data_IF_022217958927
#
_entry.id   IF_022217958927
#
_cell.length_a   1.000
_cell.length_b   1.000
_cell.length_c   1.000
_cell.angle_alpha   90.00
_cell.angle_beta   90.00
_cell.angle_gamma   90.00
#
_symmetry.space_group_name_H-M   'P 1'
#
loop_
_entity.id
_entity.type
_entity.pdbx_description
1 polymer ?
#
# COMPACT_ATOMS: atom_id res chain seq x y z
N UNK A 1 12.64 4.03 21.33
CA UNK A 1 11.33 5.52 20.97
C UNK A 1 10.92 6.60 20.09
N UNK A 2 11.17 5.71 19.10
CA UNK A 2 10.94 6.26 18.19
C UNK A 2 9.66 5.74 16.82
N UNK A 3 8.88 5.25 17.10
CA UNK A 3 8.15 4.13 16.48
C UNK A 3 6.30 5.25 16.07
N UNK A 4 6.37 6.56 16.54
CA UNK A 4 5.45 7.68 15.46
C UNK A 4 5.76 9.06 15.39
N UNK A 5 5.64 9.26 14.09
CA UNK A 5 6.09 10.44 13.61
C UNK A 5 4.30 10.84 14.26
N UNK A 6 4.93 12.27 14.48
CA UNK A 6 3.76 12.66 15.72
C UNK A 6 2.46 13.17 14.67
N UNK A 7 1.43 12.96 15.61
CA UNK A 7 0.25 13.01 14.66
C UNK A 7 -0.88 11.76 14.63
N UNK A 8 -1.99 11.97 13.56
CA UNK A 8 -2.99 11.19 13.79
C UNK A 8 -2.99 10.02 12.64
N UNK A 9 -3.30 8.74 13.28
CA UNK A 9 -2.98 7.48 12.02
C UNK A 9 -3.67 8.34 10.71
N UNK A 10 -3.38 7.24 9.34
CA UNK A 10 -4.22 7.37 8.43
C UNK A 10 -5.82 7.02 8.61
N UNK A 11 -6.14 6.04 9.09
CA UNK A 11 -6.93 5.70 9.71
C UNK A 11 -8.16 6.80 10.44
N UNK A 12 -7.39 7.52 11.12
CA UNK A 12 -8.28 8.50 12.16
C UNK A 12 -8.39 9.65 11.50
N UNK A 13 -7.44 10.37 10.50
CA UNK A 13 -8.02 11.62 9.79
C UNK A 13 -8.52 11.15 8.53
N UNK A 14 -8.83 9.80 7.98
CA UNK A 14 -9.92 9.83 6.55
C UNK A 14 -11.28 9.80 7.71
N UNK A 15 -11.32 8.95 8.99
CA UNK A 15 -12.74 8.89 9.55
C UNK A 15 -13.18 10.05 9.61
N UNK A 16 -12.37 11.34 10.68
CA UNK A 16 -12.32 12.84 10.47
C UNK A 16 -12.99 13.65 9.29
N UNK A 17 -12.28 13.18 8.21
CA UNK A 17 -12.82 14.16 7.21
C UNK A 17 -13.66 14.06 6.23
N UNK A 18 -13.78 12.22 6.71
CA UNK A 18 -15.13 11.63 6.05
C UNK A 18 -16.68 12.18 7.00
N UNK A 19 -16.57 12.19 8.27
CA UNK A 19 -17.52 13.13 9.14
C UNK A 19 -17.53 14.25 8.73
N UNK A 20 -16.44 15.54 8.60
CA UNK A 20 -16.87 16.58 8.11
C UNK A 20 -17.32 16.82 6.74
N UNK A 21 -17.28 15.99 5.54
CA UNK A 21 -17.65 16.09 4.39
C UNK A 21 -19.51 15.47 4.34
N UNK A 22 -19.33 15.07 5.48
CA UNK A 22 -20.85 14.00 5.47
C UNK A 22 -21.62 15.59 6.23
N UNK A 23 -21.41 16.81 6.52
CA UNK A 23 -21.76 18.03 6.98
C UNK A 23 -21.45 19.36 5.92
N UNK A 24 -22.72 19.88 6.33
CA UNK A 24 -22.18 21.15 6.07
C UNK A 24 -21.46 22.27 6.85
N UNK A 25 -20.60 22.28 6.35
CA UNK A 25 -18.96 23.07 6.81
C UNK A 25 -18.50 24.19 6.49
N UNK A 26 -18.12 25.20 6.86
CA UNK A 26 -17.46 25.97 6.44
C UNK A 26 -15.35 25.86 6.57
N UNK A 27 -15.38 24.61 7.47
CA UNK A 27 -14.20 24.20 7.62
C UNK A 27 -13.26 23.93 6.66
N UNK A 28 -12.29 24.35 6.68
CA UNK A 28 -10.91 24.19 5.48
C UNK A 28 -10.01 23.11 6.47
N UNK A 29 -10.04 21.92 5.95
CA UNK A 29 -9.44 21.08 6.16
C UNK A 29 -7.88 21.22 5.78
N UNK A 30 -6.56 21.36 7.20
CA UNK A 30 -5.01 21.16 6.76
C UNK A 30 -4.56 20.33 6.78
N UNK A 31 -4.21 19.22 6.05
CA UNK A 31 -3.67 18.29 6.51
C UNK A 31 -2.14 18.10 6.64
N UNK A 32 -1.48 18.25 7.67
CA UNK A 32 -0.05 18.61 7.70
C UNK A 32 0.83 17.43 7.85
N UNK A 33 1.96 16.92 7.41
CA UNK A 33 2.71 15.71 7.51
C UNK A 33 3.58 15.20 6.35
N UNK A 34 4.77 14.36 7.13
CA UNK A 34 5.63 14.01 5.96
C UNK A 34 5.26 13.86 4.92
N UNK A 35 6.48 14.03 3.83
CA UNK A 35 6.30 13.42 2.46
C UNK A 35 6.10 11.99 2.01
N UNK A 36 5.37 11.40 1.05
CA UNK A 36 5.41 9.67 1.14
C UNK A 36 4.46 9.11 2.31
N UNK A 37 3.38 9.73 3.10
CA UNK A 37 3.06 8.93 3.84
C UNK A 37 1.48 8.72 3.49
N UNK A 38 0.96 9.07 2.23
CA UNK A 38 -0.08 9.20 1.55
C UNK A 38 -1.19 9.96 1.70
N UNK A 39 -0.95 11.58 2.00
CA UNK A 39 -2.09 12.42 2.13
C UNK A 39 -2.84 12.24 1.14
N UNK A 40 -2.39 12.76 -0.07
CA UNK A 40 -2.52 12.85 -1.57
C UNK A 40 -3.61 12.09 -1.69
N UNK A 41 -3.00 10.49 -1.55
CA UNK A 41 -3.91 8.94 -1.81
C UNK A 41 -5.37 9.09 -1.03
N UNK A 42 -5.12 9.44 0.41
CA UNK A 42 -5.82 9.46 1.20
C UNK A 42 -7.32 10.52 0.50
N UNK A 43 -7.27 11.69 0.17
CA UNK A 43 -8.22 12.65 -0.34
C UNK A 43 -8.45 12.15 -1.74
N UNK A 44 -8.09 11.15 -2.39
CA UNK A 44 -8.21 10.67 -3.91
C UNK A 44 -9.38 9.27 -3.40
N UNK A 45 -8.91 8.62 -2.65
CA UNK A 45 -9.76 7.70 -1.70
C UNK A 45 -10.93 8.10 -1.19
N UNK A 46 -10.73 9.07 -0.62
CA UNK A 46 -12.03 9.66 -0.19
C UNK A 46 -13.11 9.99 -0.99
N UNK A 47 -12.60 10.53 -2.02
CA UNK A 47 -13.58 11.05 -3.29
C UNK A 47 -13.87 9.96 -3.67
N UNK A 48 -13.39 9.23 -3.87
CA UNK A 48 -13.60 7.80 -4.92
C UNK A 48 -14.72 6.64 -4.03
N UNK A 49 -14.43 7.00 -2.83
CA UNK A 49 -15.51 6.24 -1.75
C UNK A 49 -17.16 6.80 -1.41
N UNK A 50 -16.81 7.76 -1.51
CA UNK A 50 -17.74 9.01 -1.52
C UNK A 50 -18.41 9.21 -3.21
N UNK A 51 -17.96 9.16 -3.92
CA UNK A 51 -18.25 9.12 -5.22
C UNK A 51 -18.43 10.47 -5.72
N UNK A 52 -17.60 11.67 -5.02
CA UNK A 52 -17.39 13.09 -5.14
C UNK A 52 -16.68 13.29 -6.44
N UNK A 53 -16.57 14.12 -7.35
CA UNK A 53 -15.45 14.78 -8.11
C UNK A 53 -14.49 15.39 -7.73
N UNK A 54 -13.53 15.52 -8.00
CA UNK A 54 -12.05 15.23 -7.56
C UNK A 54 -11.00 16.50 -8.24
N UNK A 55 -10.72 17.33 -8.01
CA UNK A 55 -9.88 17.99 -8.73
C UNK A 55 -8.77 18.69 -8.27
N UNK A 56 -7.71 18.19 -9.04
CA UNK A 56 -6.12 18.65 -7.73
C UNK A 56 -5.22 19.86 -8.20
N UNK A 57 -4.59 20.27 -7.28
CA UNK A 57 -3.74 21.30 -7.87
C UNK A 57 -2.18 20.90 -7.00
N UNK A 58 -1.32 20.48 -7.30
CA UNK A 58 -0.20 20.76 -6.98
C UNK A 58 0.20 22.52 -6.35
N UNK A 59 0.35 22.80 -5.55
CA UNK A 59 0.72 24.46 -5.49
C UNK A 59 1.92 24.96 -5.70
N UNK A 60 3.09 23.76 -5.37
CA UNK A 60 4.39 24.52 -5.64
C UNK A 60 4.76 24.00 -7.02
N UNK A 61 3.76 23.81 -8.58
CA UNK A 61 4.06 24.26 -9.71
C UNK A 61 3.72 25.37 -10.23
N UNK A 62 2.51 26.01 -9.21
CA UNK A 62 2.32 27.31 -9.49
C UNK A 62 3.15 28.81 -9.78
N UNK A 63 3.10 29.23 -10.89
CA UNK A 63 3.29 30.93 -11.13
C UNK A 63 2.21 31.56 -11.11
N UNK A 64 3.15 33.18 -10.96
CA UNK A 64 2.20 34.05 -10.76
C UNK A 64 1.12 34.13 -11.77
N UNK A 65 -0.05 34.02 -12.43
CA UNK A 65 -0.86 34.01 -12.91
C UNK A 65 -1.85 32.76 -13.28
N UNK A 66 -0.79 31.84 -12.91
CA UNK A 66 -1.52 30.39 -13.61
C UNK A 66 -3.21 29.90 -12.99
N UNK A 67 -3.39 30.68 -11.35
CA UNK A 67 -4.81 30.55 -11.10
C UNK A 67 -5.79 31.48 -11.91
N UNK A 68 -5.32 32.52 -12.01
CA UNK A 68 -5.91 33.34 -13.21
C UNK A 68 -5.35 34.17 -14.48
N UNK A 69 -5.47 33.59 -15.45
CA UNK A 69 -4.86 34.46 -16.52
C UNK A 69 -5.91 35.77 -17.11
N UNK A 70 -5.30 36.69 -17.29
CA UNK A 70 -6.01 37.87 -18.18
C UNK A 70 -5.74 37.74 -19.49
N UNK A 71 -6.96 37.67 -20.34
CA UNK A 71 -6.67 38.03 -21.97
C UNK A 71 -7.66 38.98 -21.98
N UNK A 72 -6.90 39.69 -22.44
CA UNK A 72 -7.51 41.11 -23.76
C UNK A 72 -8.71 40.77 -24.30
N UNK A 73 -9.79 41.33 -24.01
CA UNK A 73 -10.80 41.83 -25.18
C UNK A 73 -10.70 42.92 -26.07
N UNK A 74 -11.52 43.32 -26.63
CA UNK A 74 -11.66 44.35 -27.87
C UNK A 74 -11.73 46.03 -26.83
N UNK A 75 -12.62 45.43 -25.85
CA UNK A 75 -13.38 46.56 -24.64
C UNK A 75 -13.04 46.14 -23.58
N UNK A 76 -12.89 45.13 -22.60
CA UNK A 76 -12.34 44.64 -21.31
C UNK A 76 -11.47 43.11 -21.18
N UNK A 77 -10.37 43.38 -20.24
CA UNK A 77 -10.21 41.75 -20.00
C UNK A 77 -10.73 40.92 -19.26
N UNK A 78 -10.76 39.54 -19.70
CA UNK A 78 -11.67 38.56 -19.35
C UNK A 78 -10.64 37.64 -18.37
N UNK A 79 -10.91 37.61 -17.42
CA UNK A 79 -10.10 36.42 -16.42
C UNK A 79 -10.57 34.84 -16.98
N UNK A 80 -9.36 34.00 -16.80
CA UNK A 80 -10.11 32.65 -17.52
C UNK A 80 -9.43 31.78 -16.14
N UNK A 81 -10.19 30.93 -15.41
CA UNK A 81 -9.37 30.64 -14.00
C UNK A 81 -8.65 28.88 -14.78
N UNK A 82 -8.01 28.44 -13.49
CA UNK A 82 -6.81 27.63 -13.93
C UNK A 82 -8.00 26.52 -14.59
N UNK A 83 -7.37 25.57 -15.09
CA UNK A 83 -8.51 24.23 -15.62
C UNK A 83 -9.50 23.50 -14.40
N UNK A 84 -8.42 23.24 -13.40
CA UNK A 84 -8.86 22.13 -12.11
C UNK A 84 -9.93 23.16 -11.46
N UNK A 85 -9.66 24.48 -10.99
CA UNK A 85 -10.59 25.38 -10.49
C UNK A 85 -12.26 25.44 -11.42
N UNK A 86 -12.00 25.81 -12.63
CA UNK A 86 -13.11 25.47 -13.77
C UNK A 86 -13.76 24.42 -13.79
N UNK A 87 -13.23 23.19 -13.96
CA UNK A 87 -13.76 22.06 -13.94
C UNK A 87 -14.33 21.86 -12.35
N UNK A 88 -13.83 21.83 -11.09
CA UNK A 88 -14.36 22.18 -9.96
C UNK A 88 -15.94 22.86 -10.22
N UNK A 89 -15.73 24.06 -10.42
CA UNK A 89 -16.93 24.85 -10.86
C UNK A 89 -17.93 24.00 -11.55
N UNK A 90 -17.88 23.83 -12.88
CA UNK A 90 -18.58 23.68 -13.99
C UNK A 90 -19.01 21.89 -13.00
N UNK A 91 -18.30 20.82 -12.33
CA UNK A 91 -18.77 20.24 -11.90
C UNK A 91 -20.06 19.94 -10.82
N UNK A 92 -19.91 20.94 -9.71
CA UNK A 92 -20.92 21.59 -9.20
C UNK A 92 -21.88 21.87 -9.48
N UNK A 93 -21.93 22.65 -10.74
CA UNK A 93 -22.93 23.94 -10.69
C UNK A 93 -23.93 22.42 -11.83
N UNK A 94 -23.10 21.39 -12.61
CA UNK A 94 -24.00 20.53 -12.98
C UNK A 94 -24.46 19.39 -11.92
N UNK A 95 -24.19 19.57 -10.80
CA UNK A 95 -25.05 18.48 -9.76
C UNK A 95 -24.44 19.32 -8.13
N UNK A 96 -25.85 20.00 -8.35
CA UNK A 96 -26.00 20.42 -7.00
C UNK A 96 -25.77 19.81 -5.60
N UNK A 97 -26.07 19.10 -5.70
CA UNK A 97 -26.93 18.01 -4.55
C UNK A 97 -25.49 17.06 -4.08
N UNK A 98 -24.80 16.44 -5.28
CA UNK A 98 -23.08 16.07 -4.72
C UNK A 98 -22.03 16.89 -5.04
N UNK A 99 -21.21 16.71 -3.70
CA UNK A 99 -19.88 17.66 -3.23
C UNK A 99 -19.03 17.08 -4.47
N UNK A 100 -17.95 18.72 -4.33
CA UNK A 100 -16.88 18.28 -5.13
C UNK A 100 -15.44 18.23 -4.57
N UNK A 101 -14.66 17.75 -4.44
CA UNK A 101 -13.56 18.15 -3.83
C UNK A 101 -12.43 19.53 -4.66
N UNK A 102 -11.97 20.08 -4.09
CA UNK A 102 -10.88 21.09 -4.62
C UNK A 102 -9.56 21.08 -3.84
N UNK A 103 -8.90 19.84 -4.04
CA UNK A 103 -7.53 19.59 -3.19
C UNK A 103 -6.45 20.61 -3.79
N UNK A 104 -5.71 21.13 -2.82
CA UNK A 104 -4.82 21.97 -3.25
C UNK A 104 -3.72 20.92 -1.99
N UNK A 105 -2.61 20.66 -2.53
CA UNK A 105 -0.98 19.91 -2.39
C UNK A 105 -0.06 20.97 -2.23
N UNK A 106 0.72 20.63 -1.44
CA UNK A 106 1.70 21.11 -1.16
C UNK A 106 1.68 23.03 -1.26
N UNK A 107 0.37 23.03 -0.27
CA UNK A 107 0.12 24.45 -0.06
C UNK A 107 0.55 25.80 0.26
N UNK A 108 1.87 24.93 1.61
CA UNK A 108 2.60 26.11 1.92
C UNK A 108 4.65 26.18 0.77
N UNK A 109 4.00 25.52 -0.05
CA UNK A 109 5.56 26.00 -0.76
C UNK A 109 5.31 27.32 -1.92
N UNK A 110 4.35 27.84 -2.46
CA UNK A 110 4.09 28.77 -3.41
C UNK A 110 4.77 29.78 -3.13
N UNK A 111 5.24 30.52 -4.05
CA UNK A 111 6.32 31.96 -3.47
C UNK A 111 4.96 32.83 -3.07
N UNK A 112 4.91 33.87 -2.26
CA UNK A 112 4.28 34.68 -1.53
C UNK A 112 2.99 35.32 -2.17
N UNK A 113 3.14 35.46 -3.15
CA UNK A 113 2.62 36.30 -4.80
C UNK A 113 1.11 35.01 -4.99
N UNK A 114 1.77 34.28 -5.15
CA UNK A 114 0.87 32.66 -5.78
C UNK A 114 -0.20 32.44 -3.82
N UNK A 115 0.46 32.67 -2.91
CA UNK A 115 0.19 32.24 -1.68
C UNK A 115 -1.04 33.09 -1.28
N UNK A 116 -0.65 34.48 -1.62
CA UNK A 116 -1.67 35.33 -1.36
C UNK A 116 -2.90 35.11 -2.39
N UNK A 117 -2.95 34.70 -3.68
CA UNK A 117 -3.83 34.28 -4.62
C UNK A 117 -4.80 33.00 -3.84
N UNK A 118 -3.90 31.95 -3.68
CA UNK A 118 -4.58 30.69 -2.96
C UNK A 118 -5.24 30.93 -1.45
N UNK A 119 -5.10 32.19 -1.12
CA UNK A 119 -5.84 32.82 0.21
C UNK A 119 -7.24 33.34 -0.48
N UNK A 120 -7.08 34.29 -1.08
CA UNK A 120 -8.42 34.57 -1.47
C UNK A 120 -9.08 33.24 -1.77
N UNK A 121 -8.77 32.48 -2.57
CA UNK A 121 -9.67 31.04 -2.95
C UNK A 121 -10.15 30.35 -1.76
N UNK A 122 -9.36 29.91 -0.61
CA UNK A 122 -9.19 29.96 0.43
C UNK A 122 -10.73 30.32 1.54
N UNK A 123 -9.90 31.58 1.57
CA UNK A 123 -10.47 32.28 2.65
C UNK A 123 -11.82 33.10 2.27
N UNK A 124 -12.40 33.13 0.79
CA UNK A 124 -13.23 34.27 0.34
C UNK A 124 -14.01 33.59 -1.05
N UNK A 125 -13.74 31.83 -1.22
CA UNK A 125 -14.00 31.24 -2.02
C UNK A 125 -14.39 31.75 -3.17
N UNK A 126 -13.63 32.89 -3.39
CA UNK A 126 -13.75 33.69 -4.70
C UNK A 126 -12.26 33.69 -5.33
N UNK A 127 -11.88 33.69 -7.03
CA UNK A 127 -11.11 34.60 -7.45
C UNK A 127 -11.73 35.12 -8.62
N UNK A 128 -11.09 36.80 -8.55
CA UNK A 128 -11.85 37.87 -10.00
C UNK A 128 -12.60 37.78 -10.07
N UNK A 129 -13.86 37.71 -9.17
CA UNK A 129 -15.29 37.85 -9.15
C UNK A 129 -16.02 36.60 -9.56
N UNK A 130 -15.54 35.31 -9.70
CA UNK A 130 -16.09 34.08 -9.76
C UNK A 130 -15.72 33.59 -8.63
N UNK A 131 -16.95 33.26 -7.58
CA UNK A 131 -17.32 32.63 -6.65
C UNK A 131 -17.17 30.95 -6.59
N UNK A 132 -16.45 30.07 -5.71
CA UNK A 132 -16.64 28.69 -5.68
C UNK A 132 -18.16 28.26 -4.86
N UNK A 133 -19.38 27.40 -6.00
CA UNK A 133 -20.27 26.69 -5.68
C UNK A 133 -20.23 26.56 -3.87
N UNK A 134 -21.06 26.54 -3.10
CA UNK A 134 -21.81 25.89 -1.66
C UNK A 134 -20.89 24.57 -1.57
N UNK A 135 -21.63 23.56 -2.77
CA UNK A 135 -21.00 22.19 -2.48
C UNK A 135 -18.87 21.61 -3.05
N UNK A 136 -18.71 22.86 -3.68
CA UNK A 136 -17.24 22.70 -3.48
C UNK A 136 -16.39 22.35 -2.42
N UNK A 137 -16.06 21.52 -1.75
CA UNK A 137 -15.11 21.60 -0.66
C UNK A 137 -14.13 21.77 -0.84
N UNK A 138 -13.17 22.58 -0.23
CA UNK A 138 -11.63 23.24 -0.14
C UNK A 138 -11.00 21.70 0.88
N UNK A 139 -10.08 21.07 0.79
CA UNK A 139 -9.08 20.71 1.20
C UNK A 139 -7.25 20.85 1.09
N UNK A 140 -6.85 21.28 1.93
CA UNK A 140 -5.39 21.50 1.63
C UNK A 140 -4.63 20.64 2.09
N UNK A 141 -3.52 20.09 1.81
CA UNK A 141 -2.10 19.24 1.97
C UNK A 141 -0.77 19.89 2.20
N UNK A 142 0.01 19.76 3.31
CA UNK A 142 1.49 20.29 3.38
C UNK A 142 2.09 19.28 4.13
N UNK A 143 4.06 20.00 3.49
CA UNK A 143 4.63 18.97 4.44
C UNK A 143 4.97 20.32 5.64
N UNK A 144 5.26 19.24 6.83
CA UNK A 144 5.57 20.49 7.98
C UNK A 144 6.84 21.65 7.93
N UNK A 145 6.71 22.50 8.30
CA UNK A 145 7.92 23.28 8.68
C UNK A 145 8.47 23.47 10.28
N UNK A 146 9.95 23.49 10.02
CA UNK A 146 10.48 23.21 11.47
C UNK A 146 9.62 23.63 12.63
N UNK A 147 9.37 24.99 12.09
CA UNK A 147 8.46 25.85 13.47
C UNK A 147 6.96 25.09 13.92
N UNK A 148 6.83 23.80 13.08
CA UNK A 148 5.76 23.27 13.66
C UNK A 148 6.01 22.00 14.49
N UNK A 149 5.65 21.78 15.63
CA UNK A 149 5.51 21.22 16.94
C UNK A 149 5.38 19.67 16.67
N UNK A 150 6.79 18.64 16.95
CA UNK A 150 6.85 17.40 16.52
C UNK A 150 7.63 17.20 15.17
N UNK A 151 7.99 18.38 14.35
CA UNK A 151 8.40 18.44 12.95
C UNK A 151 10.07 19.25 13.22
N UNK A 152 10.36 19.72 14.62
CA UNK A 152 11.49 20.50 14.50
C UNK A 152 13.16 19.97 13.53
N UNK A 153 12.86 19.05 13.55
CA UNK A 153 14.29 18.68 12.33
C UNK A 153 14.00 18.57 11.26
N UNK A 154 13.03 18.97 10.36
CA UNK A 154 12.70 18.91 9.09
C UNK A 154 12.98 19.98 8.20
N UNK A 155 13.64 20.00 7.23
CA UNK A 155 13.98 21.12 6.41
C UNK A 155 12.98 21.55 5.06
N UNK A 156 11.81 21.06 5.15
CA UNK A 156 11.24 21.06 3.48
C UNK A 156 11.56 22.57 3.23
N UNK A 157 11.65 23.11 1.90
CA UNK A 157 11.55 23.90 1.31
C UNK A 157 10.17 24.76 1.35
N UNK A 158 9.66 25.23 2.44
CA UNK A 158 8.12 25.65 2.58
C UNK A 158 8.30 27.07 3.09
N UNK A 159 7.52 27.92 2.44
CA UNK A 159 7.43 29.54 3.05
C UNK A 159 6.68 29.70 4.05
N UNK A 160 7.00 31.48 4.87
CA UNK A 160 6.06 31.36 6.02
C UNK A 160 5.08 31.57 5.90
N UNK A 161 3.71 30.97 6.30
CA UNK A 161 2.50 30.70 6.41
C UNK A 161 2.04 32.54 6.93
N UNK A 162 1.48 33.18 6.43
CA UNK A 162 0.57 33.93 6.66
C UNK A 162 -0.76 33.81 7.95
N UNK A 163 -0.51 34.58 8.77
CA UNK A 163 -1.40 34.07 10.27
C UNK A 163 -3.04 34.24 10.00
N UNK A 164 -3.24 34.67 8.84
CA UNK A 164 -4.55 35.08 8.48
C UNK A 164 -5.13 33.44 7.69
N UNK A 165 -4.13 32.24 7.40
CA UNK A 165 -4.21 31.12 6.91
C UNK A 165 -4.84 29.69 8.05
N UNK A 166 -3.78 30.15 9.30
CA UNK A 166 -3.73 29.95 10.55
C UNK A 166 -5.26 29.63 10.95
N UNK A 167 -5.75 30.97 10.81
CA UNK A 167 -6.73 31.29 11.70
C UNK A 167 -8.36 30.63 11.42
N UNK A 168 -8.20 30.19 9.88
CA UNK A 168 -9.19 29.81 8.73
C UNK A 168 -9.62 28.30 8.08
N UNK A 169 -7.83 27.54 8.59
CA UNK A 169 -7.60 26.26 8.27
C UNK A 169 -7.63 25.52 10.00
N UNK A 170 -8.38 24.50 9.31
CA UNK A 170 -8.22 23.28 10.83
C UNK A 170 -7.23 22.30 10.45
N UNK A 171 -5.95 23.00 11.22
CA UNK A 171 -5.22 22.16 11.18
C UNK A 171 -5.01 20.52 11.27
N UNK A 172 -4.60 19.85 10.71
CA UNK A 172 -4.76 18.08 11.22
C UNK A 172 -3.59 17.76 11.45
N UNK A 173 -2.69 17.06 12.27
CA UNK A 173 -1.37 16.64 11.75
C UNK A 173 -1.15 15.14 11.84
N UNK A 174 -1.36 14.97 11.02
CA UNK A 174 -1.03 13.05 10.12
C UNK A 174 0.30 12.59 9.90
N UNK A 175 0.34 12.02 10.63
CA UNK A 175 1.47 10.78 11.27
C UNK A 175 1.50 9.58 10.44
N UNK A 176 2.73 8.80 10.33
CA UNK A 176 2.53 7.40 9.92
C UNK A 176 2.57 6.32 11.05
N UNK A 177 1.88 5.53 11.17
CA UNK A 177 1.70 4.01 11.85
C UNK A 177 1.66 2.73 10.82
N UNK A 178 2.80 2.26 11.61
CA UNK A 178 3.22 0.65 10.91
C UNK A 178 1.79 -0.32 10.86
N UNK A 179 0.98 -0.50 12.05
CA UNK A 179 -0.01 -1.38 12.00
C UNK A 179 -1.22 -0.68 11.21
N UNK A 180 -1.33 0.65 11.36
CA UNK A 180 -2.54 1.25 10.61
C UNK A 180 -2.09 1.24 9.28
N UNK A 181 -0.77 1.56 8.62
CA UNK A 181 -0.53 1.20 6.91
C UNK A 181 -1.02 -0.50 6.78
N UNK A 182 -0.03 -1.03 7.72
CA UNK A 182 -0.52 -2.82 6.96
C UNK A 182 -1.75 -2.84 6.81
N UNK A 183 -2.93 -2.64 7.72
CA UNK A 183 -3.93 -3.08 8.15
C UNK A 183 -4.94 -2.27 7.00
N UNK A 184 -4.56 -1.12 7.13
CA UNK A 184 -5.71 -0.59 5.85
C UNK A 184 -5.13 0.03 4.72
N UNK A 185 -4.03 -0.31 4.27
CA UNK A 185 -3.29 0.38 2.81
C UNK A 185 -2.57 -1.24 2.34
N UNK A 186 -1.55 -1.65 2.97
CA UNK A 186 -0.69 -3.32 2.49
C UNK A 186 -0.98 -4.14 1.98
N UNK A 187 -2.23 -4.67 3.12
CA UNK A 187 -2.78 -6.44 2.69
C UNK A 187 -3.93 -6.11 2.43
N UNK A 188 -4.41 -4.59 1.44
CA UNK A 188 -5.61 -4.74 0.77
C UNK A 188 -5.03 -5.22 -0.42
N UNK A 189 -6.14 -6.35 -1.56
CA UNK A 189 -5.63 -6.51 -2.60
C UNK A 189 -5.84 -5.40 -3.78
N UNK A 190 -4.92 -5.81 -4.64
CA UNK A 190 -4.66 -5.20 -5.96
C UNK A 190 -5.99 -5.00 -6.64
N UNK A 191 -6.83 -4.00 -7.27
CA UNK A 191 -7.66 -3.84 -7.90
C UNK A 191 -7.43 -4.93 -9.03
N UNK A 192 -6.39 -4.30 -9.83
CA UNK A 192 -6.07 -5.22 -11.50
C UNK A 192 -5.48 -7.02 -11.27
N UNK A 193 -5.09 -7.19 -10.10
CA UNK A 193 -4.82 -8.57 -9.71
C UNK A 193 -5.06 -8.91 -8.03
N UNK A 194 -6.33 -9.66 -8.11
CA UNK A 194 -6.49 -10.44 -6.95
C UNK A 194 -6.26 -11.34 -5.85
N UNK A 195 -5.15 -11.87 -7.01
CA UNK A 195 -4.17 -12.34 -5.94
C UNK A 195 -2.82 -11.81 -5.32
N UNK A 196 -2.88 -10.63 -5.38
CA UNK A 196 -1.48 -9.83 -5.24
C UNK A 196 -2.05 -8.55 -3.71
N UNK A 197 -1.62 -8.24 -2.92
CA UNK A 197 -1.48 -7.22 -2.14
C UNK A 197 -1.12 -5.59 -2.61
N UNK A 198 -1.32 -5.12 -1.80
CA UNK A 198 -0.61 -3.39 -2.51
C UNK A 198 0.73 -3.47 -1.94
N UNK A 199 1.28 -4.24 -1.00
CA UNK A 199 2.34 -3.88 -0.74
C UNK A 199 2.93 -5.94 -0.74
N UNK A 200 3.74 -6.00 -1.74
CA UNK A 200 5.05 -7.41 -1.32
C UNK A 200 4.73 -7.79 -0.03
N UNK A 201 4.31 -9.29 0.07
CA UNK A 201 4.41 -9.28 1.44
C UNK A 201 5.67 -9.67 2.63
N UNK A 202 6.68 -10.06 1.40
CA UNK A 202 8.11 -9.71 2.28
C UNK A 202 8.70 -8.57 2.71
N UNK A 203 7.61 -7.19 2.07
CA UNK A 203 7.94 -5.97 3.07
C UNK A 203 7.49 -5.81 4.20
N UNK A 204 5.98 -6.44 3.89
CA UNK A 204 4.99 -6.31 5.31
C UNK A 204 5.73 -7.44 6.31
N UNK A 205 6.88 -8.41 5.98
CA UNK A 205 7.13 -9.34 7.28
C UNK A 205 8.26 -8.34 7.68
N UNK A 206 9.49 -8.07 6.62
CA UNK A 206 10.08 -7.62 6.87
C UNK A 206 10.16 -6.52 8.05
N UNK A 207 9.17 -5.17 7.87
CA UNK A 207 8.71 -4.62 8.49
C UNK A 207 7.82 -4.89 10.01
N UNK A 208 7.44 -5.86 9.83
CA UNK A 208 7.32 -6.64 11.42
C UNK A 208 8.36 -7.51 11.96
N UNK A 209 9.18 -7.52 11.81
CA UNK A 209 10.54 -8.72 12.33
C UNK A 209 11.83 -7.29 12.52
N UNK A 210 12.64 -7.29 11.82
CA UNK A 210 14.08 -6.63 12.27
C UNK A 210 13.95 -5.46 11.40
N UNK A 211 12.87 -4.59 10.45
CA UNK A 211 12.90 -3.42 9.48
C UNK A 211 11.97 -2.58 10.57
N UNK A 212 11.08 -2.79 11.86
CA UNK A 212 10.14 -2.01 12.01
C UNK A 212 10.47 -0.52 12.74
N UNK A 213 11.91 -0.29 12.66
CA UNK A 213 13.01 1.00 12.86
C UNK A 213 12.88 1.92 11.83
N UNK A 214 12.79 1.18 10.22
CA UNK A 214 13.15 1.76 9.17
C UNK A 214 11.80 2.08 8.61
N UNK A 215 10.15 2.10 9.10
CA UNK A 215 9.27 2.26 8.04
C UNK A 215 9.27 3.30 7.32
N UNK A 216 9.38 4.58 8.67
CA UNK A 216 9.71 5.65 8.21
C UNK A 216 10.65 6.13 9.35
N UNK A 217 11.95 6.58 8.24
CA UNK A 217 12.98 7.76 8.50
C UNK A 217 13.27 9.11 7.75
N UNK A 218 13.17 10.48 8.51
CA UNK A 218 13.57 11.38 8.10
C UNK A 218 14.42 12.13 8.45
N UNK A 219 15.50 12.14 7.34
CA UNK A 219 17.16 12.12 8.27
C UNK A 219 17.67 13.25 6.67
N UNK A 220 17.88 14.34 6.97
CA UNK A 220 17.85 15.50 5.58
C UNK A 220 19.72 14.73 5.14
N UNK A 221 20.47 14.27 6.07
CA UNK A 221 21.66 13.83 5.44
C UNK A 221 21.94 12.61 4.34
N UNK A 222 20.67 12.30 4.35
CA UNK A 222 20.57 10.37 3.72
C UNK A 222 20.39 11.02 2.57
N UNK A 223 21.23 10.64 1.17
CA UNK A 223 20.32 10.51 -0.13
C UNK A 223 18.75 10.14 -0.23
N UNK A 224 18.44 8.49 0.53
CA UNK A 224 17.13 8.11 0.32
C UNK A 224 16.69 8.03 1.52
N UNK A 225 15.04 8.04 2.07
CA UNK A 225 14.38 8.02 3.34
C UNK A 225 13.70 6.74 2.86
N UNK A 226 13.58 5.78 3.29
CA UNK A 226 12.64 4.91 3.76
C UNK A 226 11.16 5.83 4.03
N UNK A 227 10.27 5.37 3.29
CA UNK A 227 8.86 6.29 3.84
C UNK A 227 7.92 5.07 3.01
N UNK A 228 6.38 5.58 3.32
CA UNK A 228 5.47 4.59 2.87
C UNK A 228 5.43 4.44 1.37
N UNK A 229 5.60 5.02 0.68
CA UNK A 229 5.75 5.47 -1.00
C UNK A 229 7.11 4.69 -1.13
N UNK A 230 8.27 5.06 -0.74
CA UNK A 230 9.22 4.31 -0.89
C UNK A 230 9.04 2.20 -0.90
N UNK A 231 8.24 2.04 0.05
CA UNK A 231 8.26 1.11 -0.17
C UNK A 231 7.17 0.33 -0.48
N UNK A 232 6.45 1.53 -1.67
CA UNK A 232 5.65 1.09 -2.56
C UNK A 232 6.41 0.73 -3.66
N UNK A 233 6.91 1.23 -3.88
CA UNK A 233 7.59 1.65 -5.30
C UNK A 233 8.97 0.18 -5.06
N UNK A 234 9.18 0.06 -3.77
CA UNK A 234 10.03 -1.14 -3.88
C UNK A 234 9.31 -2.76 -3.83
N UNK A 235 7.80 -2.50 -3.48
CA UNK A 235 7.09 -3.28 -3.77
C UNK A 235 6.73 -3.76 -5.33
N UNK A 236 6.83 -2.94 -5.69
CA UNK A 236 6.49 -2.93 -7.58
C UNK A 236 7.52 -3.31 -7.72
N UNK A 237 8.94 -2.72 -8.35
CA UNK A 237 10.08 -3.09 -7.93
C UNK A 237 10.09 -5.24 -7.68
N UNK A 238 9.93 -5.81 -6.54
CA UNK A 238 9.64 -7.42 -6.44
C UNK A 238 8.51 -7.82 -7.03
N UNK A 239 7.23 -7.28 -7.21
CA UNK A 239 6.75 -7.98 -7.97
C UNK A 239 7.32 -7.73 -9.50
N UNK A 240 7.79 -7.20 -10.25
CA UNK A 240 8.24 -6.84 -11.97
C UNK A 240 9.00 -8.35 -11.76
N UNK A 241 9.89 -8.41 -11.03
CA UNK A 241 11.10 -9.50 -10.81
C UNK A 241 9.83 -10.75 -11.27
N UNK A 242 9.10 -11.17 -9.96
CA UNK A 242 7.73 -12.33 -10.55
C UNK A 242 6.82 -12.52 -11.49
N UNK A 243 6.83 -10.98 -11.97
CA UNK A 243 6.33 -10.99 -13.09
C UNK A 243 6.69 -11.70 -14.48
N UNK A 244 8.42 -10.95 -14.36
CA UNK A 244 9.23 -11.80 -15.18
C UNK A 244 9.56 -13.17 -14.95
N UNK A 245 9.09 -13.70 -13.99
CA UNK A 245 9.32 -15.31 -13.78
C UNK A 245 10.18 -15.28 -12.97
N UNK A 246 11.05 -14.31 -12.52
CA UNK A 246 12.28 -14.26 -11.36
C UNK A 246 12.01 -14.67 -10.45
N UNK A 247 12.25 -15.79 -9.47
CA UNK A 247 12.73 -16.12 -8.03
C UNK A 247 13.66 -15.29 -7.20
N UNK A 248 13.01 -14.02 -6.66
CA UNK A 248 13.50 -13.05 -5.94
C UNK A 248 14.72 -14.03 -5.05
N UNK A 249 14.51 -14.91 -4.62
CA UNK A 249 15.13 -15.66 -3.66
C UNK A 249 16.20 -16.28 -4.05
N UNK A 250 16.62 -16.22 -5.34
CA UNK A 250 17.43 -17.51 -6.52
C UNK A 250 17.55 -16.62 -7.31
N UNK A 251 18.33 -15.34 -7.40
CA UNK A 251 18.52 -14.53 -9.03
C UNK A 251 19.90 -14.92 -9.35
N UNK A 252 20.05 -15.25 -10.24
CA UNK A 252 21.43 -14.86 -11.28
C UNK A 252 21.92 -13.71 -10.60
N UNK A 253 23.75 -13.44 -10.28
CA UNK A 253 24.19 -12.34 -10.43
C UNK A 253 23.94 -11.16 -10.87
N UNK A 254 23.80 -10.90 -12.15
CA UNK A 254 23.39 -9.96 -12.23
C UNK A 254 22.25 -9.38 -12.01
N UNK A 255 21.45 -9.84 -11.93
CA UNK A 255 19.96 -9.23 -11.55
C UNK A 255 19.80 -9.60 -10.05
N UNK A 256 20.70 -9.98 -9.29
CA UNK A 256 20.78 -10.01 -7.42
C UNK A 256 21.48 -8.69 -7.81
N UNK A 257 22.42 -8.26 -8.53
CA UNK A 257 23.19 -6.73 -8.06
C UNK A 257 22.24 -5.94 -8.43
N UNK A 258 21.51 -5.66 -9.55
CA UNK A 258 20.25 -4.98 -9.77
C UNK A 258 19.03 -4.81 -8.54
N UNK A 259 18.68 -5.78 -8.07
CA UNK A 259 17.93 -6.16 -7.31
C UNK A 259 18.71 -5.43 -5.48
N UNK A 260 19.21 -5.73 -5.63
CA UNK A 260 20.14 -4.88 -4.58
C UNK A 260 20.39 -3.41 -4.39
N UNK A 261 20.72 -3.04 -5.66
CA UNK A 261 21.16 -1.42 -6.11
C UNK A 261 19.31 -0.54 -6.15
N UNK A 262 18.22 -1.87 -6.83
CA UNK A 262 16.69 -0.98 -6.85
C UNK A 262 16.24 -0.83 -5.54
N UNK A 263 16.59 -2.09 -4.45
CA UNK A 263 16.17 -1.70 -2.73
C UNK A 263 16.97 -0.46 -2.03
N UNK A 264 18.51 -0.49 -2.48
CA UNK A 264 18.80 0.49 -1.66
C UNK A 264 18.58 2.07 -2.02
N UNK A 265 18.26 2.26 -3.68
CA UNK A 265 17.99 3.18 -4.17
C UNK A 265 16.45 3.87 -3.93
N UNK A 266 15.78 2.88 -3.37
CA UNK A 266 14.16 3.16 -3.17
C UNK A 266 14.46 3.43 -1.12
N UNK A 267 14.49 2.39 -0.93
CA UNK A 267 14.90 2.76 1.02
C UNK A 267 16.14 3.11 1.72
N UNK A 268 16.73 3.58 0.84
CA UNK A 268 18.44 3.91 1.02
C UNK A 268 18.99 3.27 1.91
N UNK A 269 20.51 2.67 1.92
CA UNK A 269 21.57 2.13 2.18
C UNK A 269 21.41 1.22 3.34
N UNK A 270 21.46 1.89 4.57
CA UNK A 270 20.89 1.50 5.71
C UNK A 270 19.82 0.42 5.95
N UNK A 271 18.50 0.68 5.63
CA UNK A 271 17.60 0.31 5.43
C UNK A 271 17.18 -0.93 4.23
N UNK A 272 18.30 -0.93 3.51
CA UNK A 272 18.18 -1.39 2.53
C UNK A 272 19.28 -2.80 2.26
N UNK A 273 20.40 -3.13 2.93
CA UNK A 273 21.51 -3.85 3.94
C UNK A 273 20.63 -4.66 4.95
N UNK A 274 20.05 -3.81 5.87
CA UNK A 274 19.26 -4.78 6.36
C UNK A 274 17.62 -5.82 5.76
N UNK A 275 17.67 -5.19 4.88
CA UNK A 275 16.05 -5.79 3.87
C UNK A 275 17.21 -6.85 3.20
N UNK A 276 17.91 -6.67 2.71
CA UNK A 276 18.79 -7.93 1.57
C UNK A 276 19.41 -8.83 2.75
N UNK A 277 19.83 -8.17 3.97
CA UNK A 277 20.37 -8.92 4.67
C UNK A 277 19.01 -9.97 5.35
N UNK A 278 17.84 -9.80 5.42
CA UNK A 278 16.71 -10.43 6.06
C UNK A 278 16.32 -11.17 4.69
N UNK A 279 16.72 -10.85 3.41
CA UNK A 279 16.06 -11.63 1.83
C UNK A 279 16.77 -12.83 1.99
N UNK A 280 18.30 -12.83 2.05
CA UNK A 280 19.20 -13.49 2.15
C UNK A 280 18.50 -14.55 3.02
N UNK A 281 18.83 -14.20 4.63
CA UNK A 281 17.88 -15.31 5.85
C UNK A 281 16.21 -16.09 5.01
N UNK A 282 16.01 -15.60 4.42
CA UNK A 282 14.45 -15.74 4.03
C UNK A 282 15.14 -17.04 3.03
N UNK A 283 16.05 -17.15 2.52
CA UNK A 283 17.03 -18.33 1.19
C UNK A 283 17.18 -19.55 1.81
N UNK A 284 17.64 -18.96 3.52
CA UNK A 284 17.64 -20.31 3.87
C UNK A 284 17.29 -21.20 4.57
N UNK A 285 15.88 -20.70 4.90
CA UNK A 285 14.94 -21.29 5.95
C UNK A 285 13.64 -21.53 5.16
N UNK A 286 13.99 -21.32 3.67
CA UNK A 286 13.02 -22.43 2.93
C UNK A 286 12.71 -23.70 2.37
N UNK A 287 12.32 -24.47 2.82
CA UNK A 287 11.68 -25.96 2.28
C UNK A 287 11.34 -25.49 0.99
N UNK A 288 12.71 -26.08 -0.02
CA UNK A 288 12.18 -26.35 -1.42
C UNK A 288 11.13 -27.57 -1.64
N UNK A 289 10.18 -27.79 -2.59
CA UNK A 289 9.66 -28.99 -3.19
C UNK A 289 10.83 -30.24 -3.52
N UNK A 290 11.78 -30.25 -3.53
CA UNK A 290 12.68 -30.99 -4.28
C UNK A 290 13.21 -31.70 -2.69
N UNK A 291 13.46 -30.95 -1.47
CA UNK A 291 13.95 -31.57 -0.17
C UNK A 291 12.81 -32.52 0.32
N UNK A 292 11.24 -32.05 -0.13
CA UNK A 292 10.05 -32.80 0.57
C UNK A 292 10.58 -34.53 -0.32
N UNK A 293 10.19 -34.34 -1.75
CA UNK A 293 10.03 -35.24 -2.72
C UNK A 293 11.44 -35.86 -2.66
N UNK A 294 12.84 -35.77 -2.30
CA UNK A 294 13.54 -36.57 -2.44
C UNK A 294 14.10 -36.87 -0.92
N UNK A 295 13.32 -36.24 -0.24
CA UNK A 295 13.22 -37.44 1.38
C UNK A 295 12.78 -38.56 1.51
N UNK A 296 13.80 -39.74 2.32
CA UNK A 296 13.68 -40.78 2.51
C UNK A 296 12.99 -41.44 3.28
N UNK A 297 11.77 -42.48 3.23
CA UNK A 297 11.06 -43.22 3.97
C UNK A 297 9.37 -42.26 3.42
N UNK A 298 8.65 -42.80 3.93
CA UNK A 298 6.85 -42.35 4.03
C UNK A 298 6.75 -41.23 4.68
N UNK A 299 7.67 -40.74 5.48
CA UNK A 299 7.39 -39.46 6.52
C UNK A 299 8.51 -38.61 6.15
N UNK A 300 7.56 -37.60 6.38
CA UNK A 300 8.99 -36.50 6.25
C UNK A 300 9.63 -36.17 7.84
N UNK A 301 11.55 -35.68 7.79
CA UNK A 301 12.13 -36.13 9.18
C UNK A 301 11.59 -34.95 9.44
N UNK A 302 11.64 -34.96 10.70
CA UNK A 302 10.95 -33.85 12.17
C UNK A 302 11.69 -32.36 11.61
N UNK A 303 13.27 -32.40 11.51
CA UNK A 303 13.93 -31.02 10.86
C UNK A 303 13.15 -30.67 9.83
N UNK A 304 12.19 -31.06 9.07
CA UNK A 304 11.57 -30.30 8.04
C UNK A 304 10.31 -29.88 8.46
N UNK A 305 9.73 -30.54 9.55
CA UNK A 305 8.19 -30.25 10.08
C UNK A 305 8.37 -28.87 11.25
N UNK A 306 9.39 -29.12 11.95
CA UNK A 306 10.55 -27.96 12.84
C UNK A 306 10.15 -26.59 12.10
N UNK A 307 11.10 -26.66 10.84
CA UNK A 307 11.07 -25.63 9.89
C UNK A 307 9.97 -25.24 9.04
N UNK A 308 8.82 -25.73 9.01
CA UNK A 308 7.44 -25.87 7.97
C UNK A 308 6.90 -24.98 9.31
N UNK A 309 6.76 -25.07 10.63
CA UNK A 309 5.55 -25.00 11.44
C UNK A 309 6.80 -23.53 12.37
N UNK A 310 7.97 -23.20 12.15
CA UNK A 310 8.65 -21.81 12.55
C UNK A 310 8.63 -20.67 11.24
N UNK A 311 7.84 -21.65 10.40
CA UNK A 311 7.89 -20.17 8.99
C UNK A 311 6.85 -19.33 9.35
N UNK A 312 6.86 -18.40 9.05
CA UNK A 312 5.13 -17.03 9.15
C UNK A 312 4.28 -17.92 8.05
N UNK A 313 2.82 -17.60 8.18
CA UNK A 313 1.78 -18.40 7.99
C UNK A 313 2.22 -18.02 5.98
N UNK A 314 2.13 -16.83 5.90
CA UNK A 314 2.29 -16.56 4.33
C UNK A 314 3.47 -17.79 3.78
N UNK A 315 4.56 -17.80 4.31
CA UNK A 315 5.16 -18.58 3.74
C UNK A 315 5.06 -20.36 3.31
N UNK A 316 4.29 -20.80 4.76
CA UNK A 316 3.84 -21.92 5.33
C UNK A 316 2.81 -22.35 4.13
N UNK A 317 1.93 -20.91 3.43
CA UNK A 317 1.17 -21.19 2.26
C UNK A 317 1.89 -21.63 1.12
N UNK A 318 2.75 -20.52 0.41
CA UNK A 318 3.61 -20.53 -0.78
C UNK A 318 4.31 -22.05 -0.39
N UNK A 319 5.05 -22.60 0.88
CA UNK A 319 5.66 -23.98 0.70
C UNK A 319 4.63 -25.06 0.13
N UNK A 320 3.39 -25.26 0.12
CA UNK A 320 2.15 -26.54 -0.21
C UNK A 320 1.78 -25.78 -1.47
N UNK A 321 1.76 -24.61 -1.35
CA UNK A 321 1.34 -24.12 -3.12
C UNK A 321 2.67 -24.75 -3.92
N UNK A 322 3.71 -24.26 -3.84
CA UNK A 322 5.05 -24.38 -4.63
C UNK A 322 5.05 -26.59 -4.89
N UNK A 323 4.99 -26.58 -3.79
CA UNK A 323 5.31 -27.90 -3.55
C UNK A 323 4.16 -28.95 -4.68
N UNK A 324 2.91 -28.64 -4.14
CA UNK A 324 1.93 -28.86 -5.28
C UNK A 324 2.06 -29.02 -6.62
N UNK A 325 2.15 -27.71 -6.78
CA UNK A 325 2.46 -27.02 -8.56
C UNK A 325 3.88 -28.15 -9.04
N UNK A 326 4.84 -28.26 -8.01
CA UNK A 326 6.11 -28.82 -8.43
C UNK A 326 5.55 -30.64 -8.84
N UNK A 327 5.01 -31.21 -7.58
CA UNK A 327 4.19 -32.60 -7.91
C UNK A 327 2.97 -32.48 -9.25
N UNK A 328 2.27 -31.62 -9.42
CA UNK A 328 1.25 -31.80 -10.54
C UNK A 328 2.14 -31.72 -11.65
N UNK A 329 2.99 -30.88 -11.92
CA UNK A 329 4.19 -30.93 -13.42
C UNK A 329 5.08 -32.00 -13.62
N UNK A 330 4.62 -32.84 -12.73
CA UNK A 330 5.43 -34.08 -12.80
C UNK A 330 4.57 -35.43 -12.44
N UNK A 331 4.32 -35.99 -13.73
CA UNK A 331 3.26 -37.17 -13.74
C UNK A 331 3.68 -38.29 -13.14
N UNK A 332 4.89 -38.94 -13.00
CA UNK A 332 5.19 -40.10 -11.86
C UNK A 332 5.48 -39.49 -10.78
N UNK A 333 4.95 -38.18 -9.99
CA UNK A 333 5.08 -38.22 -8.84
C UNK A 333 3.50 -38.31 -8.18
N UNK A 334 2.61 -37.88 -9.04
CA UNK A 334 0.99 -37.57 -8.96
C UNK A 334 1.21 -38.95 -7.63
N UNK A 335 1.44 -40.34 -7.98
CA UNK A 335 0.68 -41.31 -7.16
C UNK A 335 1.65 -41.68 -6.50
N UNK A 336 2.78 -41.35 -6.38
CA UNK A 336 3.66 -41.74 -5.24
C UNK A 336 3.60 -41.82 -3.97
N UNK A 337 3.29 -43.11 -3.35
CA UNK A 337 2.52 -43.34 -2.38
C UNK A 337 3.46 -42.72 -1.11
N UNK A 338 4.49 -42.73 -0.97
CA UNK A 338 5.72 -42.30 0.29
C UNK A 338 5.80 -40.83 0.19
N UNK A 339 5.02 -40.17 -0.97
CA UNK A 339 5.38 -38.67 -1.49
C UNK A 339 4.35 -37.92 -1.12
N UNK A 340 3.01 -38.92 -0.82
CA UNK A 340 2.06 -38.79 -0.58
C UNK A 340 1.46 -38.83 0.84
N UNK A 341 2.22 -39.14 1.89
CA UNK A 341 1.99 -39.74 2.72
C UNK A 341 2.97 -38.46 3.66
N UNK A 342 4.18 -37.76 2.66
CA UNK A 342 5.05 -36.67 2.77
C UNK A 342 4.36 -35.31 2.38
N UNK A 343 3.40 -35.32 1.61
CA UNK A 343 2.65 -34.35 1.34
C UNK A 343 1.78 -33.77 2.32
N UNK A 344 1.08 -35.29 3.23
CA UNK A 344 0.25 -35.08 4.20
C UNK A 344 0.60 -34.55 5.57
N UNK A 345 1.97 -34.78 5.90
CA UNK A 345 3.07 -34.89 7.15
C UNK A 345 2.74 -33.04 7.20
N UNK A 346 2.96 -32.13 5.91
CA UNK A 346 2.91 -31.15 6.21
C UNK A 346 1.39 -30.16 5.82
N UNK A 347 0.23 -31.20 5.52
CA UNK A 347 -0.99 -30.80 5.66
C UNK A 347 -1.61 -30.25 6.87
N UNK A 348 -1.22 -31.82 7.96
CA UNK A 348 -1.36 -31.78 9.11
C UNK A 348 -1.31 -30.97 10.38
N UNK A 349 0.35 -30.30 10.21
CA UNK A 349 0.89 -29.34 10.82
C UNK A 349 -0.17 -27.71 10.48
N UNK A 350 -0.56 -27.73 9.32
CA UNK A 350 -1.07 -26.44 8.96
C UNK A 350 -1.89 -26.04 9.48
N UNK A 351 -2.21 -24.75 9.45
CA UNK A 351 -3.31 -24.31 10.05
C UNK A 351 -4.53 -24.22 9.32
N UNK A 352 -5.58 -23.98 9.19
CA UNK A 352 -7.06 -24.31 8.48
C UNK A 352 -7.04 -23.18 7.67
N UNK A 353 -6.44 -21.73 8.15
CA UNK A 353 -6.97 -20.65 6.24
C UNK A 353 -5.50 -20.73 6.11
N UNK A 354 -4.25 -21.40 5.97
CA UNK A 354 -3.24 -21.43 5.30
C UNK A 354 -3.65 -22.71 4.07
N UNK A 355 -4.85 -23.73 4.20
CA UNK A 355 -4.84 -24.43 2.88
C UNK A 355 -5.89 -24.63 2.40
N UNK A 356 -7.19 -24.04 3.35
CA UNK A 356 -8.62 -23.93 2.74
C UNK A 356 -8.44 -23.50 1.27
N UNK A 357 -8.24 -22.69 0.88
CA UNK A 357 -8.19 -22.00 -0.40
C UNK A 357 -7.32 -23.25 -1.64
N UNK A 358 -5.96 -23.82 -1.46
CA UNK A 358 -5.78 -24.89 -2.17
C UNK A 358 -6.73 -25.91 -2.21
N UNK A 359 -7.38 -26.48 -1.12
CA UNK A 359 -7.95 -27.42 -0.78
C UNK A 359 -9.26 -27.16 -1.90
N UNK A 360 -9.83 -25.96 -2.20
CA UNK A 360 -10.89 -25.63 -2.67
C UNK A 360 -9.73 -25.47 -4.38
N UNK A 361 -9.06 -24.90 -4.86
CA UNK A 361 -8.36 -25.06 -6.00
C UNK A 361 -8.09 -26.30 -6.00
N UNK A 362 -8.13 -27.61 -5.74
CA UNK A 362 -8.00 -29.26 -5.70
C UNK A 362 -9.34 -29.61 -6.23
N UNK A 363 -10.10 -29.31 -4.88
CA UNK A 363 -11.78 -29.95 -5.80
C UNK A 363 -11.94 -29.48 -7.03
N UNK A 364 -12.04 -28.28 -7.23
CA UNK A 364 -12.69 -27.25 -8.45
C UNK A 364 -12.34 -27.71 -9.78
N UNK A 365 -10.89 -28.30 -9.56
CA UNK A 365 -9.91 -28.47 -10.83
C UNK A 365 -10.96 -29.13 -11.91
N UNK A 366 -10.84 -29.05 -13.33
CA UNK A 366 -11.24 -29.89 -14.32
C UNK A 366 -11.18 -31.50 -13.89
N UNK A 367 -11.67 -32.57 -14.04
CA UNK A 367 -11.78 -33.73 -13.68
C UNK A 367 -10.16 -34.38 -14.19
N UNK A 368 -9.85 -34.32 -15.54
CA UNK A 368 -8.80 -34.49 -16.05
C UNK A 368 -7.53 -33.65 -15.91
N UNK A 369 -7.02 -33.02 -15.08
CA UNK A 369 -6.30 -32.59 -14.88
C UNK A 369 -5.16 -33.30 -14.56
N UNK A 370 -4.09 -32.48 -13.26
CA UNK A 370 -2.99 -33.25 -13.51
C UNK A 370 -3.18 -33.11 -11.68
N UNK A 371 -3.63 -31.89 -11.22
CA UNK A 371 -4.14 -31.45 -9.94
C UNK A 371 -5.10 -31.92 -9.78
N UNK A 372 -6.35 -32.52 -10.16
CA UNK A 372 -7.40 -33.60 -9.92
C UNK A 372 -7.16 -34.73 -9.59
N UNK A 373 -6.06 -35.30 -10.53
CA UNK A 373 -5.53 -36.71 -9.97
C UNK A 373 -4.67 -36.89 -9.15
N UNK A 374 -3.79 -35.43 -8.53
CA UNK A 374 -3.05 -35.43 -7.54
C UNK A 374 -4.07 -35.26 -5.87
N UNK A 375 -5.23 -34.42 -6.26
CA UNK A 375 -6.17 -34.29 -5.05
C UNK A 375 -7.10 -36.26 -5.09
N UNK A 376 -7.33 -36.88 -6.02
CA UNK A 376 -8.04 -37.98 -5.91
C UNK A 376 -6.95 -39.28 -5.06
N UNK A 377 -5.51 -39.27 -5.38
CA UNK A 377 -4.30 -39.42 -4.55
C UNK A 377 -4.22 -39.48 -3.40
N UNK A 378 -4.32 -38.20 -3.12
CA UNK A 378 -4.19 -37.38 -1.67
C UNK A 378 -5.56 -38.46 -0.80
N UNK A 379 -7.05 -38.43 -1.54
CA UNK A 379 -8.19 -38.66 -0.93
C UNK A 379 -8.14 -40.19 -0.43
N UNK A 380 -7.03 -41.28 -0.84
CA UNK A 380 -6.92 -42.55 -0.13
C UNK A 380 -6.21 -42.58 0.61
N UNK A 381 -5.37 -41.29 1.38
CA UNK A 381 -4.68 -41.18 2.54
C UNK A 381 -5.67 -40.80 3.34
N UNK A 382 -5.58 -41.33 4.68
CA UNK A 382 -7.28 -41.26 5.41
C UNK A 382 -6.43 -40.20 6.74
N UNK A 383 -5.87 -40.22 6.96
CA UNK A 383 -5.06 -38.82 7.70
C UNK A 383 -5.25 -37.54 6.77
N UNK A 384 -4.93 -37.55 5.25
CA UNK A 384 -5.39 -36.29 4.87
C UNK A 384 -7.16 -36.08 4.32
N UNK A 385 -8.17 -37.51 4.36
CA UNK A 385 -9.39 -36.89 4.49
C UNK A 385 -10.18 -36.77 5.75
N UNK A 386 -9.58 -36.98 6.75
CA UNK A 386 -9.85 -36.29 8.25
C UNK A 386 -9.81 -35.15 8.26
N UNK A 387 -8.26 -34.62 7.95
CA UNK A 387 -7.90 -33.49 8.09
C UNK A 387 -8.92 -32.12 7.27
N UNK A 388 -9.15 -32.73 5.70
CA UNK A 388 -9.56 -31.70 5.23
C UNK A 388 -11.45 -31.78 5.35
N UNK A 389 -11.92 -32.68 6.15
CA UNK A 389 -13.10 -32.82 6.56
C UNK A 389 -13.41 -31.59 7.69
N UNK A 390 -12.62 -31.95 8.35
CA UNK A 390 -12.32 -30.91 10.06
C UNK A 390 -11.90 -29.54 9.26
N UNK A 391 -11.06 -28.65 8.54
CA UNK A 391 -11.12 -27.81 7.99
C UNK A 391 -12.54 -27.20 7.23
N UNK A 392 -13.08 -27.89 6.50
CA UNK A 392 -14.28 -27.53 5.89
C UNK A 392 -15.49 -27.41 6.99
N UNK A 393 -15.41 -27.88 7.95
CA UNK A 393 -16.70 -27.99 8.89
C UNK A 393 -16.13 -26.92 9.56
N UNK A 394 -15.15 -26.55 9.97
CA UNK A 394 -14.68 -25.15 10.56
C UNK A 394 -15.15 -24.07 10.07
N UNK A 395 -14.73 -24.07 8.47
CA UNK A 395 -15.08 -22.93 8.09
C UNK A 395 -16.45 -22.61 8.12
N UNK A 396 -17.60 -24.16 7.64
CA UNK A 396 -18.49 -23.42 7.03
C UNK A 396 -19.25 -23.14 8.61
N UNK A 397 -18.83 -23.56 9.84
CA UNK A 397 -19.49 -22.56 11.13
C UNK A 397 -18.99 -21.42 11.63
N UNK A 398 -18.21 -20.99 11.05
CA UNK A 398 -17.91 -19.82 11.14
C UNK A 398 -18.54 -18.68 9.90
N UNK A 399 -19.37 -18.67 8.74
CA UNK A 399 -19.88 -18.20 7.76
C UNK A 399 -21.63 -17.99 8.16
#
# INVERSE_FOLDING_TARGET
MTDRVAGLSYTAVYKGLNLLLAQDTDIVPNIVGHGGIGKSQMIRDLAKNNDFAYFEITCSLLQPGDLTMPVPKEDHIKYYLNPQIQGAITAAEADPDHKVILFLDEFNRPIAMVQGELMNLVLQRNLMGQALPDNVVIITAENPSSDVEGFENTSYATNARDMAINDRTMRIRMGANLEDWISSFAKKTQVNNPNRTMIHPLITEFLQADGRQYFIVIDETRDKNPTPRAYERLSNLLYAFEDAGHDIYHLADDYLEFLIEGIEGNIGDEAGQVFVTFLRQQQTDFIKPTEVVQATGSHLPESILDRYQAMPIVRRKRVIEDLTDYIVHQSDLIEDGDLISRYTDIFMVSEPDEIYILIKRMHDAPADSAIARFYKALNQNDDFVEKTFDITMAVNANE
#
